data_IF_337958688664
#
_entry.id   IF_337958688664
#
_cell.length_a   1.000
_cell.length_b   1.000
_cell.length_c   1.000
_cell.angle_alpha   90.00
_cell.angle_beta   90.00
_cell.angle_gamma   90.00
#
_symmetry.space_group_name_H-M   'P 1'
#
loop_
_entity.id
_entity.type
_entity.pdbx_description
1 polymer ?
#
# COMPACT_ATOMS: atom_id res chain seq x y z
N UNK A 1 -7.95 2.87 -16.67
CA UNK A 1 -6.18 3.24 -17.55
C UNK A 1 -6.14 3.91 -18.48
N UNK A 2 -4.97 4.11 -19.08
CA UNK A 2 -4.79 4.71 -19.89
C UNK A 2 -5.18 3.73 -21.32
N UNK A 3 -5.41 3.88 -22.04
CA UNK A 3 -5.43 3.14 -23.90
C UNK A 3 -4.25 3.84 -24.47
N UNK A 4 -3.04 2.98 -24.91
CA UNK A 4 -2.48 3.65 -26.10
C UNK A 4 -2.46 2.81 -27.76
N UNK A 5 -2.09 3.38 -28.50
CA UNK A 5 -2.20 3.15 -29.51
C UNK A 5 -1.43 3.42 -30.23
N UNK A 6 -0.70 3.12 -31.52
CA UNK A 6 0.84 2.72 -32.47
C UNK A 6 1.38 4.03 -31.69
N UNK A 7 0.36 5.32 -32.15
CA UNK A 7 1.14 6.88 -31.73
C UNK A 7 1.86 7.14 -30.26
N UNK A 8 0.65 6.76 -29.25
CA UNK A 8 0.44 7.34 -28.18
C UNK A 8 1.36 6.18 -27.07
N UNK A 9 1.62 5.14 -27.73
CA UNK A 9 2.59 4.07 -26.98
C UNK A 9 3.72 4.99 -26.63
N UNK A 10 4.22 4.61 -25.21
CA UNK A 10 5.12 5.88 -24.32
C UNK A 10 6.73 5.30 -25.18
N UNK A 11 7.48 6.12 -25.25
CA UNK A 11 9.04 5.63 -25.45
C UNK A 11 9.52 5.04 -24.48
N UNK A 12 9.12 5.12 -23.75
CA UNK A 12 10.01 4.77 -22.89
C UNK A 12 9.79 3.25 -22.20
N UNK A 13 8.63 2.46 -23.02
CA UNK A 13 7.77 1.33 -23.47
C UNK A 13 8.97 0.58 -24.10
N UNK A 14 9.26 1.09 -24.96
CA UNK A 14 9.64 0.73 -26.70
C UNK A 14 11.32 0.74 -26.27
N UNK A 15 12.13 1.31 -25.19
CA UNK A 15 13.08 1.18 -24.95
C UNK A 15 13.13 0.16 -23.52
N UNK A 16 14.67 -0.41 -23.24
CA UNK A 16 14.89 -1.39 -22.06
C UNK A 16 14.46 -0.43 -20.46
N UNK A 17 13.62 -1.01 -20.13
CA UNK A 17 13.06 -1.04 -19.26
C UNK A 17 12.34 -1.86 -18.26
N UNK A 18 12.30 -2.35 -16.81
CA UNK A 18 11.79 -2.69 -15.60
C UNK A 18 10.78 -2.49 -15.09
N UNK A 19 10.08 -3.12 -14.15
CA UNK A 19 9.22 -2.67 -13.04
C UNK A 19 9.67 -2.58 -11.77
N UNK A 20 9.44 -1.57 -11.14
CA UNK A 20 9.99 -1.66 -9.51
C UNK A 20 9.57 -3.00 -8.69
N UNK A 21 10.51 -3.40 -7.67
CA UNK A 21 10.27 -4.36 -7.05
C UNK A 21 9.34 -4.30 -5.90
N UNK A 22 8.22 -5.50 -6.42
CA UNK A 22 7.00 -6.19 -5.99
C UNK A 22 6.53 -5.13 -6.29
N UNK A 23 6.69 -5.31 -7.86
CA UNK A 23 5.52 -4.43 -8.82
C UNK A 23 5.33 -5.70 -10.33
N UNK A 24 4.49 -5.82 -9.81
CA UNK A 24 4.21 -6.81 -11.51
C UNK A 24 3.36 -5.83 -12.45
N UNK A 25 3.45 -5.99 -13.87
CA UNK A 25 2.83 -5.39 -14.99
C UNK A 25 2.63 -6.43 -15.57
N UNK A 26 0.87 -6.33 -16.21
CA UNK A 26 -0.35 -6.53 -17.17
C UNK A 26 -0.29 -5.79 -18.54
N UNK A 27 0.11 -6.02 -19.36
CA UNK A 27 -0.21 -5.17 -20.57
C UNK A 27 -1.43 -6.03 -21.45
N UNK A 28 -2.34 -5.59 -21.86
CA UNK A 28 -3.19 -6.13 -22.63
C UNK A 28 -3.47 -5.74 -23.75
N UNK A 29 -3.78 -6.40 -25.02
CA UNK A 29 -3.67 -6.06 -26.20
C UNK A 29 -5.26 -6.21 -26.33
N UNK A 30 -6.04 -5.20 -27.38
CA UNK A 30 -7.15 -4.66 -27.55
C UNK A 30 -7.41 -4.71 -28.93
N UNK A 31 -6.39 -4.80 -29.64
CA UNK A 31 -6.66 -4.55 -30.99
C UNK A 31 -5.19 -4.99 -31.53
N UNK A 32 -4.70 -5.45 -32.93
CA UNK A 32 -3.42 -5.59 -33.56
C UNK A 32 -2.20 -6.13 -32.75
N UNK A 33 -0.90 -5.79 -33.18
CA UNK A 33 0.03 -7.13 -32.34
C UNK A 33 0.90 -6.60 -32.12
N UNK A 34 1.65 -6.67 -31.13
CA UNK A 34 3.31 -6.47 -30.64
C UNK A 34 3.89 -7.51 -30.45
N UNK A 35 5.12 -6.88 -30.44
CA UNK A 35 6.81 -8.03 -30.12
C UNK A 35 7.03 -7.29 -28.90
N UNK A 36 7.52 -8.12 -28.21
CA UNK A 36 8.04 -8.13 -26.70
C UNK A 36 9.36 -8.92 -26.54
N UNK A 37 10.38 -8.10 -26.09
CA UNK A 37 11.72 -8.76 -25.92
C UNK A 37 11.90 -8.70 -24.32
N UNK A 38 12.18 -9.90 -24.33
CA UNK A 38 13.28 -10.00 -22.44
C UNK A 38 14.39 -10.19 -22.57
N UNK A 39 15.41 -8.86 -22.15
CA UNK A 39 16.55 -9.00 -22.04
C UNK A 39 16.88 -9.02 -20.53
N UNK A 40 18.63 -9.32 -20.95
CA UNK A 40 19.20 -8.75 -19.43
C UNK A 40 19.30 -7.54 -19.28
N UNK A 41 20.13 -7.18 -17.62
CA UNK A 41 20.22 -5.80 -17.16
C UNK A 41 21.58 -4.89 -18.27
N UNK A 42 21.96 -5.52 -18.90
CA UNK A 42 23.13 -5.12 -20.45
C UNK A 42 22.63 -4.84 -21.75
N UNK A 43 21.22 -5.04 -21.33
CA UNK A 43 20.23 -4.57 -22.93
C UNK A 43 20.09 -6.33 -23.63
N UNK A 44 21.35 -6.84 -23.81
CA UNK A 44 20.67 -8.32 -24.28
C UNK A 44 19.50 -9.06 -24.98
N UNK A 45 19.17 -9.27 -25.97
CA UNK A 45 17.96 -10.01 -26.15
C UNK A 45 17.99 -11.38 -25.96
N UNK A 46 17.35 -11.52 -25.04
CA UNK A 46 17.14 -13.06 -24.31
C UNK A 46 16.04 -14.03 -25.20
N UNK A 47 14.77 -13.08 -25.54
CA UNK A 47 13.97 -13.80 -25.96
C UNK A 47 12.64 -12.78 -27.04
N UNK A 48 12.03 -13.18 -27.68
CA UNK A 48 11.55 -12.70 -28.40
C UNK A 48 10.40 -12.93 -28.53
N UNK A 49 9.23 -12.50 -28.36
CA UNK A 49 7.49 -13.28 -28.03
C UNK A 49 6.74 -12.18 -28.96
N UNK A 50 5.80 -12.68 -30.32
CA UNK A 50 4.70 -12.04 -30.68
C UNK A 50 3.54 -12.35 -29.96
N UNK A 51 2.69 -10.62 -29.54
CA UNK A 51 1.36 -11.39 -28.84
C UNK A 51 0.43 -10.32 -29.61
N UNK A 52 -1.09 -10.93 -29.38
CA UNK A 52 -1.83 -10.25 -30.28
C UNK A 52 -2.91 -10.73 -29.24
N UNK A 53 -4.46 -10.47 -29.51
CA UNK A 53 -5.61 -10.35 -29.07
C UNK A 53 -6.02 -11.69 -28.70
N UNK A 54 -5.40 -12.95 -29.60
CA UNK A 54 -5.50 -14.36 -28.95
C UNK A 54 -4.27 -14.60 -28.12
N UNK A 55 -3.61 -14.20 -28.24
CA UNK A 55 -2.06 -14.80 -27.41
C UNK A 55 -1.41 -13.05 -26.81
N UNK A 56 -2.20 -13.58 -25.32
CA UNK A 56 -2.07 -12.13 -24.27
C UNK A 56 -0.93 -12.30 -24.04
N UNK A 57 -0.33 -11.42 -23.40
CA UNK A 57 1.43 -11.58 -22.68
C UNK A 57 1.09 -11.92 -21.20
N UNK A 58 1.81 -12.62 -20.99
CA UNK A 58 1.80 -12.52 -19.66
C UNK A 58 1.71 -11.47 -18.51
N UNK A 59 1.83 -12.11 -17.24
CA UNK A 59 2.30 -10.87 -16.33
C UNK A 59 4.09 -10.90 -16.32
N UNK A 60 4.38 -9.78 -16.80
CA UNK A 60 5.75 -9.56 -16.16
C UNK A 60 6.16 -9.38 -14.62
N UNK A 61 7.12 -9.97 -14.01
CA UNK A 61 7.40 -10.00 -12.98
C UNK A 61 8.06 -8.81 -12.32
N UNK A 62 8.29 -8.28 -11.24
CA UNK A 62 9.38 -7.42 -10.87
C UNK A 62 10.22 -7.33 -11.24
N UNK A 63 11.34 -6.40 -11.58
CA UNK A 63 12.71 -5.99 -11.90
C UNK A 63 12.87 -6.93 -13.38
N UNK A 64 11.75 -7.68 -14.24
CA UNK A 64 12.69 -8.33 -15.42
C UNK A 64 12.55 -7.16 -16.42
N UNK A 65 13.92 -7.27 -16.75
CA UNK A 65 13.90 -6.38 -18.19
C UNK A 65 13.60 -6.55 -19.12
N UNK A 66 12.72 -5.46 -19.69
CA UNK A 66 12.09 -5.76 -21.28
C UNK A 66 11.64 -4.41 -21.90
N UNK A 67 11.49 -4.75 -23.22
CA UNK A 67 11.35 -3.56 -24.30
C UNK A 67 9.58 -3.96 -25.05
N UNK A 68 8.52 -3.44 -25.56
CA UNK A 68 7.91 -3.67 -26.69
C UNK A 68 7.97 -2.71 -28.05
N UNK A 69 7.93 -3.65 -29.07
CA UNK A 69 7.53 -2.91 -30.21
C UNK A 69 6.06 -3.02 -31.26
N UNK A 70 5.30 -2.14 -31.57
CA UNK A 70 4.24 -2.02 -32.19
C UNK A 70 4.59 -2.86 -33.46
N UNK A 71 3.85 -4.01 -33.66
CA UNK A 71 3.98 -4.74 -35.25
C UNK A 71 2.42 -4.21 -36.44
N UNK A 72 1.40 -3.75 -36.07
CA UNK A 72 0.43 -3.41 -36.52
C UNK A 72 -0.31 -2.12 -35.94
N UNK A 73 -0.42 -1.23 -37.77
CA UNK A 73 -1.05 -0.10 -37.40
C UNK A 73 -2.44 0.57 -36.10
N UNK A 74 -2.80 -0.52 -36.45
CA UNK A 74 -3.98 -0.86 -35.45
C UNK A 74 -3.90 -1.56 -34.09
N UNK A 75 -2.78 -1.68 -33.78
CA UNK A 75 -2.11 -1.69 -32.36
C UNK A 75 -2.84 -1.20 -31.19
N UNK A 76 -3.47 -0.96 -30.50
CA UNK A 76 -4.40 -0.76 -29.34
C UNK A 76 -4.28 -1.26 -28.33
N UNK A 77 -3.45 -1.12 -26.84
CA UNK A 77 -3.44 -1.82 -25.58
C UNK A 77 -3.40 -0.89 -24.46
N UNK A 78 -3.48 -1.27 -23.30
CA UNK A 78 -3.41 -0.75 -22.17
C UNK A 78 -2.76 -1.92 -21.14
N UNK A 79 -2.41 -0.95 -20.14
CA UNK A 79 -1.27 -2.03 -18.89
C UNK A 79 -1.86 -1.39 -17.72
N UNK A 80 -1.76 -2.57 -16.59
CA UNK A 80 -2.27 -2.46 -15.33
C UNK A 80 -0.74 -2.73 -14.53
N UNK A 81 -0.31 -2.11 -13.51
CA UNK A 81 0.46 -2.36 -12.27
C UNK A 81 0.06 -3.19 -11.11
N UNK A 82 0.20 -3.63 -10.52
CA UNK A 82 -0.46 -4.80 -9.65
C UNK A 82 0.80 -4.62 -8.06
N UNK A 83 0.83 -4.91 -7.20
CA UNK A 83 1.52 -5.21 -5.97
C UNK A 83 0.65 -5.78 -4.97
N UNK A 84 1.58 -6.50 -3.85
CA UNK A 84 0.77 -6.95 -3.17
C UNK A 84 0.22 -6.31 -1.71
N UNK A 85 -1.11 -6.35 -1.55
CA UNK A 85 -1.86 -5.71 -0.72
C UNK A 85 -1.37 -4.94 0.32
N UNK A 86 0.14 -5.41 1.42
CA UNK A 86 0.70 -4.79 1.91
C UNK A 86 1.44 -3.24 1.26
N UNK A 87 1.37 -3.40 0.23
CA UNK A 87 2.53 -2.57 -0.36
C UNK A 87 1.41 -1.29 -1.05
N UNK A 88 0.53 -2.25 -1.48
CA UNK A 88 -0.80 -0.93 -2.29
C UNK A 88 -0.54 0.40 -1.69
N UNK A 89 -0.61 0.73 -0.37
CA UNK A 89 -0.78 2.50 -0.75
C UNK A 89 0.95 3.12 -0.30
N UNK A 90 1.69 2.22 -0.18
CA UNK A 90 3.25 2.42 0.22
C UNK A 90 3.29 2.93 -1.64
N UNK A 91 3.47 2.30 -2.13
CA UNK A 91 3.42 2.31 -3.72
C UNK A 91 2.60 3.83 -3.97
N UNK A 92 1.47 3.71 -4.18
CA UNK A 92 0.39 4.70 -4.44
C UNK A 92 1.06 6.03 -4.00
N UNK A 93 1.03 6.20 -2.76
CA UNK A 93 1.19 7.64 -2.36
C UNK A 93 2.83 7.97 -1.28
N UNK A 94 3.32 6.98 -2.03
CA UNK A 94 5.09 6.66 -1.30
C UNK A 94 4.99 7.08 0.14
N UNK A 95 4.57 6.29 0.73
CA UNK A 95 4.93 5.84 2.14
C UNK A 95 6.00 5.19 2.22
N UNK A 96 6.03 4.68 3.92
CA UNK A 96 7.02 3.51 4.20
C UNK A 96 6.24 2.50 4.12
N UNK A 97 6.63 1.42 3.78
CA UNK A 97 5.71 -0.25 3.72
C UNK A 97 5.36 -0.15 5.38
N UNK A 98 4.32 -0.82 4.98
CA UNK A 98 3.41 -1.44 6.14
C UNK A 98 4.61 -1.85 7.17
N UNK A 99 4.25 -1.99 8.95
CA UNK A 99 5.56 -2.07 9.87
C UNK A 99 5.42 -3.99 9.54
N UNK A 100 6.54 -4.74 9.57
CA UNK A 100 6.53 -6.03 9.54
C UNK A 100 5.49 -6.65 10.57
N UNK A 101 5.88 -5.89 11.67
CA UNK A 101 5.21 -6.78 12.92
C UNK A 101 3.28 -6.69 13.11
N UNK A 102 2.81 -5.53 12.38
CA UNK A 102 1.87 -5.79 11.77
C UNK A 102 1.19 -6.52 10.56
N UNK A 103 2.11 -6.60 9.56
CA UNK A 103 1.64 -7.86 8.98
C UNK A 103 1.89 -9.08 9.72
N UNK A 104 2.64 -9.07 10.45
CA UNK A 104 2.44 -10.49 11.60
C UNK A 104 1.06 -10.77 12.75
N UNK A 105 0.83 -9.46 13.51
CA UNK A 105 -0.34 -9.12 13.75
C UNK A 105 -2.04 -9.53 13.23
N UNK A 106 -1.74 -9.29 11.88
CA UNK A 106 -3.35 -9.47 11.41
C UNK A 106 -3.49 -11.02 10.90
N UNK A 107 -2.51 -11.75 11.26
CA UNK A 107 -2.52 -13.55 11.09
C UNK A 107 -3.57 -14.12 12.25
N UNK A 108 -3.42 -13.07 13.75
CA UNK A 108 -3.86 -13.62 14.69
C UNK A 108 -5.33 -12.57 14.63
N UNK A 109 -5.33 -11.76 14.60
CA UNK A 109 -6.52 -10.93 14.32
C UNK A 109 -7.13 -10.64 13.26
N UNK A 110 -8.60 -10.70 12.53
CA UNK A 110 -8.95 -10.90 11.05
C UNK A 110 -10.69 -10.08 11.23
N UNK A 111 -10.01 -8.53 11.30
CA UNK A 111 -10.61 -7.47 11.14
C UNK A 111 -11.63 -7.42 12.63
N UNK A 112 -12.62 -6.12 13.02
CA UNK A 112 -12.94 -5.78 14.19
C UNK A 112 -12.83 -4.04 14.20
N UNK A 113 -12.28 -3.92 15.08
CA UNK A 113 -12.08 -2.01 15.49
C UNK A 113 -10.66 -2.07 16.07
N UNK A 114 -9.83 -1.60 14.78
CA UNK A 114 -8.36 -1.06 15.11
C UNK A 114 -7.80 0.27 15.68
N UNK A 115 -7.04 0.46 16.55
CA UNK A 115 -6.30 1.87 16.96
C UNK A 115 -5.35 1.71 16.16
N UNK A 116 -5.14 2.54 15.59
CA UNK A 116 -2.91 2.91 15.19
C UNK A 116 -2.81 4.42 15.58
N UNK A 117 -2.08 4.19 17.09
CA UNK A 117 -1.50 4.95 18.00
C UNK A 117 -0.44 5.61 17.60
N UNK A 118 -0.23 6.89 17.18
CA UNK A 118 0.79 7.56 16.37
C UNK A 118 0.88 7.06 14.84
N UNK A 119 0.13 7.17 14.41
CA UNK A 119 -0.43 6.62 13.35
C UNK A 119 0.76 7.05 11.96
N UNK A 120 1.03 8.61 12.14
CA UNK A 120 1.76 9.21 11.16
C UNK A 120 0.88 9.49 9.71
N UNK A 121 1.38 9.26 8.84
CA UNK A 121 0.95 9.19 7.73
C UNK A 121 0.15 8.15 6.58
N UNK A 122 -0.43 7.53 8.08
CA UNK A 122 -1.37 6.10 8.03
C UNK A 122 -0.99 4.87 7.39
N UNK A 123 -0.11 4.43 7.01
CA UNK A 123 0.91 3.48 6.07
C UNK A 123 0.27 2.11 7.18
N UNK A 124 -0.10 2.25 8.49
CA UNK A 124 -0.67 0.84 9.14
C UNK A 124 -1.97 1.01 8.78
N UNK A 125 -2.48 2.07 9.42
CA UNK A 125 -3.88 2.68 9.11
C UNK A 125 -4.92 2.41 8.15
N UNK A 126 -3.95 2.49 6.87
CA UNK A 126 -4.35 2.39 5.39
C UNK A 126 -4.76 0.42 4.95
N UNK A 127 -4.16 0.08 5.24
CA UNK A 127 -3.77 -1.09 5.40
C UNK A 127 -4.50 -2.10 6.41
N UNK A 128 -4.46 -1.76 7.48
CA UNK A 128 -5.61 -2.61 8.41
C UNK A 128 -6.79 -2.08 7.58
N UNK A 129 -7.65 -0.60 7.34
CA UNK A 129 -8.58 -0.90 6.26
C UNK A 129 -8.58 -1.22 5.25
N UNK A 130 -7.37 -1.51 4.69
CA UNK A 130 -7.61 -2.79 3.36
C UNK A 130 -8.37 -4.05 3.84
N UNK A 131 -7.87 -4.62 4.63
CA UNK A 131 -8.11 -5.69 5.45
C UNK A 131 -9.66 -5.78 5.95
N UNK A 132 -9.87 -4.84 6.10
CA UNK A 132 -11.88 -4.52 6.46
C UNK A 132 -11.31 -4.44 7.97
N UNK A 133 -10.74 -3.34 8.99
CA UNK A 133 -10.84 -3.20 10.06
C UNK A 133 -11.36 -2.20 9.81
N UNK A 134 -12.30 -1.32 11.26
CA UNK A 134 -13.02 0.02 11.05
C UNK A 134 -11.58 0.41 11.89
N UNK A 135 -11.23 1.62 11.47
CA UNK A 135 -9.35 2.30 11.48
C UNK A 135 -10.10 3.56 12.78
N UNK A 136 -9.50 3.54 13.59
CA UNK A 136 -9.40 4.98 14.29
C UNK A 136 -7.79 4.90 14.36
N UNK A 137 -7.33 6.41 13.26
CA UNK A 137 -5.95 6.07 12.96
C UNK A 137 -5.53 7.97 14.07
N UNK A 138 -4.82 7.83 15.35
CA UNK A 138 -4.87 9.34 15.86
C UNK A 138 -3.06 9.76 15.72
N UNK A 139 -2.77 10.53 15.36
CA UNK A 139 -1.33 11.61 15.53
C UNK A 139 -1.39 12.67 16.19
N UNK A 140 -0.44 13.64 17.05
CA UNK A 140 -0.55 14.63 17.34
C UNK A 140 -0.28 15.31 16.09
N UNK A 141 0.79 15.20 14.69
CA UNK A 141 0.77 15.73 14.19
C UNK A 141 0.06 16.12 13.14
N UNK A 142 -0.42 17.37 12.58
CA UNK A 142 -1.71 17.66 11.97
C UNK A 142 -1.67 17.20 10.53
N UNK A 143 -0.09 17.67 9.98
CA UNK A 143 0.00 17.41 8.48
C UNK A 143 0.09 16.16 8.08
N UNK A 144 0.23 15.16 9.09
CA UNK A 144 0.62 13.57 9.23
C UNK A 144 -1.29 13.14 8.65
N UNK A 145 -1.87 13.85 9.45
CA UNK A 145 -3.46 13.62 9.67
C UNK A 145 -4.36 14.52 8.17
N UNK A 146 -3.96 15.47 7.90
CA UNK A 146 -4.06 15.90 6.83
C UNK A 146 -4.03 15.64 5.68
N UNK A 147 -2.61 14.63 5.72
CA UNK A 147 -2.52 13.71 4.60
C UNK A 147 -3.24 12.94 4.12
N UNK A 148 -3.42 12.11 5.74
CA UNK A 148 -4.11 10.71 6.02
C UNK A 148 -5.73 11.10 5.32
N UNK A 149 -6.54 12.06 5.27
CA UNK A 149 -8.06 12.38 5.31
C UNK A 149 -7.88 12.47 3.85
N UNK A 150 -6.76 13.28 2.97
CA UNK A 150 -6.91 13.65 1.82
C UNK A 150 -7.17 12.90 1.27
N UNK A 151 -6.31 11.23 1.68
CA UNK A 151 -5.91 9.85 0.73
C UNK A 151 -7.15 9.25 1.32
N UNK A 152 -7.84 9.30 2.21
CA UNK A 152 -9.41 8.69 2.73
C UNK A 152 -10.43 9.29 2.44
N UNK A 153 -9.73 10.37 1.88
CA UNK A 153 -11.17 11.28 0.81
C UNK A 153 -11.27 10.76 -1.02
N UNK A 154 -9.70 10.62 -1.16
CA UNK A 154 -9.88 10.23 -2.38
C UNK A 154 -10.10 8.91 -2.55
N UNK A 155 -9.62 7.76 -1.97
CA UNK A 155 -9.95 6.75 -2.14
C UNK A 155 -11.57 6.25 -1.58
N UNK A 156 -12.29 6.99 -1.24
CA UNK A 156 -13.44 6.90 -0.57
C UNK A 156 -13.95 5.85 0.40
N UNK A 157 -12.72 5.93 1.20
CA UNK A 157 -12.63 5.25 2.36
C UNK A 157 -13.58 5.44 3.35
N UNK A 158 -14.53 4.48 3.93
CA UNK A 158 -15.85 4.83 4.87
C UNK A 158 -15.56 4.45 6.02
N UNK A 159 -14.65 3.11 6.16
CA UNK A 159 -14.11 2.29 7.83
C UNK A 159 -12.93 2.96 8.55
N UNK A 160 -12.54 4.47 8.54
CA UNK A 160 -11.12 4.94 8.58
C UNK A 160 -12.08 6.70 9.36
N UNK A 161 -11.19 6.74 10.38
CA UNK A 161 -11.27 7.76 10.91
C UNK A 161 -9.96 8.24 11.47
N UNK A 162 -9.50 9.49 11.38
CA UNK A 162 -9.24 10.54 11.86
C UNK A 162 -9.07 11.50 13.53
N UNK A 163 -7.96 11.52 14.03
CA UNK A 163 -8.40 12.87 15.53
C UNK A 163 -6.95 12.94 15.52
N UNK A 164 -6.56 14.54 15.75
CA UNK A 164 -5.61 14.95 16.22
C UNK A 164 -5.22 14.49 18.05
N UNK A 165 -4.26 14.31 18.16
CA UNK A 165 -4.44 12.85 19.37
C UNK A 165 -2.76 13.36 20.03
N UNK A 166 -2.68 14.02 20.97
CA UNK A 166 -1.44 13.61 22.03
C UNK A 166 -1.14 12.76 22.95
N UNK A 167 -0.63 11.69 22.59
CA UNK A 167 -0.64 10.89 23.42
C UNK A 167 0.23 11.29 25.06
N UNK A 168 1.31 12.16 24.86
CA UNK A 168 1.76 12.72 25.86
C UNK A 168 0.53 13.75 27.12
N UNK A 169 -0.30 13.90 26.24
CA UNK A 169 -1.23 14.55 27.23
C UNK A 169 -2.67 14.19 27.81
N UNK A 170 -3.15 13.44 26.99
CA UNK A 170 -4.22 12.53 26.94
C UNK A 170 -4.35 11.50 26.97
N UNK A 171 -5.47 10.90 28.23
CA UNK A 171 -5.17 9.44 27.49
C UNK A 171 -6.26 8.72 26.94
N UNK A 172 -6.10 7.49 25.91
CA UNK A 172 -7.19 7.16 25.12
C UNK A 172 -8.75 6.90 26.12
N UNK A 173 -9.49 7.77 25.86
CA UNK A 173 -10.50 8.16 26.77
C UNK A 173 -11.95 7.39 26.45
N UNK A 174 -12.66 7.40 27.03
CA UNK A 174 -14.51 7.13 26.44
C UNK A 174 -14.88 7.46 25.20
N UNK A 175 -14.04 8.13 24.10
CA UNK A 175 -14.55 8.42 23.14
C UNK A 175 -14.08 7.54 22.12
N UNK A 176 -13.16 6.73 22.38
CA UNK A 176 -12.63 5.73 21.40
C UNK A 176 -12.97 4.36 21.23
N UNK A 177 -13.71 3.64 22.81
CA UNK A 177 -13.82 2.58 22.48
C UNK A 177 -13.03 0.96 23.11
N UNK A 178 -13.95 0.36 22.48
CA UNK A 178 -12.98 -0.84 22.79
C UNK A 178 -13.00 -1.73 21.35
N UNK A 179 -11.52 -2.09 21.26
CA UNK A 179 -10.55 -2.41 20.52
C UNK A 179 -10.20 -3.81 20.06
N UNK A 180 -9.87 -4.86 19.00
CA UNK A 180 -9.80 -5.72 18.97
C UNK A 180 -8.23 -6.09 18.99
N UNK A 181 -7.70 -4.71 18.16
CA UNK A 181 -6.15 -4.46 17.93
C UNK A 181 -6.11 -3.22 18.16
N UNK A 182 -5.03 -2.83 18.73
CA UNK A 182 -4.18 -1.23 19.23
C UNK A 182 -2.91 -1.73 19.16
N UNK A 183 -2.16 -0.69 18.04
CA UNK A 183 -0.87 -0.97 17.13
C UNK A 183 -0.14 0.55 17.78
N UNK A 184 0.98 0.36 18.12
CA UNK A 184 1.63 1.70 18.04
C UNK A 184 3.23 1.09 17.87
N UNK A 185 3.60 1.52 16.60
CA UNK A 185 4.96 1.80 16.09
C UNK A 185 5.84 2.57 15.72
N UNK A 186 6.48 2.37 16.95
CA UNK A 186 7.80 3.66 16.52
C UNK A 186 7.48 4.83 17.13
N UNK A 187 6.66 4.43 18.09
CA UNK A 187 6.00 5.98 18.92
C UNK A 187 6.59 6.18 20.62
N UNK A 188 6.82 4.84 21.29
CA UNK A 188 6.84 4.72 22.80
C UNK A 188 8.57 5.64 22.81
N UNK A 189 9.30 5.31 21.66
CA UNK A 189 11.03 6.30 21.93
C UNK A 189 10.33 7.67 22.01
N UNK A 190 9.35 8.59 21.45
CA UNK A 190 8.93 9.79 21.87
C UNK A 190 8.38 10.19 22.37
N UNK A 191 8.12 9.25 23.67
CA UNK A 191 7.20 9.98 24.36
C UNK A 191 7.99 9.86 25.94
N UNK A 192 7.46 11.35 27.29
CA UNK A 192 7.70 10.60 28.02
C UNK A 192 8.10 9.85 28.72
N UNK A 193 8.88 9.15 29.20
CA UNK A 193 9.01 7.81 29.76
C UNK A 193 8.50 7.57 30.98
N UNK A 194 8.05 8.94 32.02
CA UNK A 194 7.14 8.96 32.86
C UNK A 194 5.84 8.38 32.26
N UNK A 195 5.13 8.52 31.35
CA UNK A 195 3.81 8.20 31.13
C UNK A 195 3.84 6.89 30.20
N UNK A 196 4.87 6.34 29.64
CA UNK A 196 4.69 4.88 28.86
C UNK A 196 4.11 4.23 29.51
N UNK A 197 3.96 3.69 31.14
CA UNK A 197 3.40 2.62 31.95
C UNK A 197 1.65 3.34 31.77
N UNK A 198 1.59 4.08 31.78
CA UNK A 198 -0.03 4.90 31.98
C UNK A 198 -0.64 4.98 30.64
N UNK A 199 -0.02 4.99 29.77
CA UNK A 199 0.02 4.73 28.52
C UNK A 199 -0.61 2.75 28.25
N UNK A 200 0.19 1.96 28.26
CA UNK A 200 0.43 0.73 28.03
C UNK A 200 -1.49 0.04 29.23
N UNK A 201 -1.23 0.58 30.07
CA UNK A 201 -2.07 0.31 30.79
C UNK A 201 -3.74 0.57 30.60
N UNK A 202 -3.75 2.02 30.04
CA UNK A 202 -4.85 2.44 29.20
C UNK A 202 -5.15 2.24 27.89
N UNK A 203 -4.06 0.99 26.99
CA UNK A 203 -4.03 0.44 25.77
C UNK A 203 -4.80 -0.79 26.20
N UNK A 204 -4.48 -1.43 27.17
CA UNK A 204 -4.67 -2.61 27.72
C UNK A 204 -6.70 -2.52 28.49
N UNK A 205 -6.45 -1.43 28.74
CA UNK A 205 -8.39 -0.89 29.23
C UNK A 205 -8.93 -0.65 28.17
N UNK A 206 -8.43 -0.31 27.13
CA UNK A 206 -9.71 0.00 25.32
C UNK A 206 -9.34 -1.08 24.91
N UNK A 207 -8.79 -2.32 25.09
CA UNK A 207 -8.77 -3.11 24.33
C UNK A 207 -9.89 -4.55 24.63
N UNK A 208 -10.46 -5.09 23.85
CA UNK A 208 -11.63 -6.07 24.34
C UNK A 208 -10.88 -7.61 24.58
N UNK A 209 -11.45 -8.55 25.68
CA UNK A 209 -10.84 -9.50 25.78
C UNK A 209 -10.76 -10.49 24.99
N UNK A 210 -9.68 -11.08 24.83
CA UNK A 210 -9.25 -12.00 23.34
C UNK A 210 -8.69 -10.73 21.92
N UNK A 211 -8.52 -9.68 22.52
CA UNK A 211 -7.91 -8.50 21.40
C UNK A 211 -6.64 -8.47 22.18
N UNK A 212 -5.89 -7.95 21.24
CA UNK A 212 -3.94 -7.61 20.77
C UNK A 212 -3.65 -6.15 21.08
N UNK A 213 -2.60 -5.81 21.66
CA UNK A 213 -2.04 -4.75 21.91
C UNK A 213 -0.76 -4.98 20.90
N UNK A 214 -0.25 -4.44 20.20
CA UNK A 214 1.73 -4.64 19.43
C UNK A 214 2.21 -3.34 19.75
N UNK A 215 2.98 -3.15 20.16
CA UNK A 215 4.31 -2.35 20.88
C UNK A 215 5.13 -2.62 20.03
N UNK A 216 5.79 -1.38 19.06
CA UNK A 216 7.32 -1.60 18.21
C UNK A 216 7.74 -0.50 19.11
N UNK A 217 9.09 -0.34 19.72
CA UNK A 217 9.89 0.86 20.00
C UNK A 217 11.45 0.47 19.37
#
# INVERSE_FOLDING_TARGET
MPVWNVNTLPQMFQEQHNTKVGTWAKLTILSGSLKYFELTEDGEVLSETVFDTEHQPPFVAPQVWHKVQALSDDLTCQLAFYCTPEDFYAKKYNLTTTHSEVLNAVNYVKGGKALDLGCGRGRNSLYLNLLGFDVTAVDYNEESIDFLNRNIEKEGLSNISTDIYDINQATIGSQVGEFDLIVSTVVMMFLNRDRIPSIIENMQKNTKVGGYNLIVC
#
